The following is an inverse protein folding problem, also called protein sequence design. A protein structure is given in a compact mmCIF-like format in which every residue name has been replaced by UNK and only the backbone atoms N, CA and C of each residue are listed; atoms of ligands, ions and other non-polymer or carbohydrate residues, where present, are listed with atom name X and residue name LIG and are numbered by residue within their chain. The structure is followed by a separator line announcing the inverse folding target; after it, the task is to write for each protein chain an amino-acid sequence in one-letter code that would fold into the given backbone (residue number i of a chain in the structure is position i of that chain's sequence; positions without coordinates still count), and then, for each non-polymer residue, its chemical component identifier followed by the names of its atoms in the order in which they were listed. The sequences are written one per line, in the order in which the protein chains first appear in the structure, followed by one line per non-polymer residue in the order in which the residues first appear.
data_IF_584248907268
#
_entry.id   IF_584248907268
#
_cell.length_a   1.000
_cell.length_b   1.000
_cell.length_c   1.000
_cell.angle_alpha   90.00
_cell.angle_beta   90.00
_cell.angle_gamma   90.00
#
_symmetry.space_group_name_H-M   'P 1'
#
loop_
_entity.id
_entity.type
_entity.pdbx_description
1 polymer ?
#
# COMPACT_ATOMS: atom_id res chain seq x y z
N UNK A 1 -43.48 24.16 -8.65
CA UNK A 1 -43.67 24.61 -6.97
C UNK A 1 -42.55 24.29 -6.31
N UNK A 2 -42.30 25.22 -5.93
CA UNK A 2 -41.17 25.46 -4.78
C UNK A 2 -41.52 25.09 -3.26
N UNK A 3 -40.90 23.82 -3.31
CA UNK A 3 -41.10 23.58 -1.72
C UNK A 3 -39.62 22.99 -0.99
N UNK A 4 -38.88 24.59 -1.32
CA UNK A 4 -37.93 24.98 -0.38
C UNK A 4 -37.79 24.74 1.06
N UNK A 5 -37.91 23.34 1.91
CA UNK A 5 -38.12 23.13 3.41
C UNK A 5 -37.53 22.39 3.98
N UNK A 6 -36.23 22.93 3.65
CA UNK A 6 -35.20 22.08 4.35
C UNK A 6 -35.38 23.02 5.22
N UNK A 7 -35.09 22.33 6.97
CA UNK A 7 -34.53 23.14 8.43
C UNK A 7 -33.28 24.03 8.09
N UNK A 8 -32.96 24.94 8.25
CA UNK A 8 -32.00 25.90 7.89
C UNK A 8 -31.06 25.30 9.35
N UNK A 9 -31.50 24.78 10.21
CA UNK A 9 -30.75 24.59 11.86
C UNK A 9 -31.58 23.51 12.39
N UNK A 10 -30.52 22.49 13.09
CA UNK A 10 -31.32 21.20 13.84
C UNK A 10 -30.90 21.55 14.90
N UNK A 11 -31.60 21.67 15.87
CA UNK A 11 -31.70 21.42 17.57
C UNK A 11 -30.69 20.15 17.88
N UNK A 12 -29.52 20.11 18.35
CA UNK A 12 -28.38 19.18 19.27
C UNK A 12 -28.38 19.76 20.00
N UNK A 13 -28.97 19.24 21.73
CA UNK A 13 -28.63 19.74 23.15
C UNK A 13 -28.73 21.14 23.08
N UNK A 14 -29.71 21.35 22.82
CA UNK A 14 -30.35 23.01 23.22
C UNK A 14 -28.92 24.29 22.47
N UNK A 15 -28.24 23.66 21.72
CA UNK A 15 -27.26 24.60 20.40
C UNK A 15 -28.36 24.62 19.17
N UNK A 16 -28.78 25.67 18.73
CA UNK A 16 -29.31 25.79 16.89
C UNK A 16 -27.63 26.01 16.26
N UNK A 17 -27.30 24.80 15.57
CA UNK A 17 -25.84 25.34 14.81
C UNK A 17 -26.33 24.80 13.26
N UNK A 18 -26.03 25.74 12.43
CA UNK A 18 -26.18 25.80 11.54
C UNK A 18 -25.77 24.36 10.57
N UNK A 19 -26.75 23.51 10.17
CA UNK A 19 -26.80 22.30 9.17
C UNK A 19 -26.31 22.93 8.16
N UNK A 20 -25.05 21.80 7.61
CA UNK A 20 -24.75 22.06 5.53
C UNK A 20 -26.35 21.78 5.16
N UNK A 21 -26.23 22.73 4.33
CA UNK A 21 -27.61 22.44 3.52
C UNK A 21 -27.67 21.28 2.69
N UNK A 22 -28.49 20.09 2.58
CA UNK A 22 -28.88 19.25 1.85
C UNK A 22 -27.28 18.70 0.60
N UNK A 23 -27.53 19.70 -0.04
CA UNK A 23 -26.69 20.34 -1.09
C UNK A 23 -25.17 20.37 -0.91
N UNK A 24 -24.66 20.90 0.67
CA UNK A 24 -23.29 21.05 0.96
C UNK A 24 -23.04 19.87 0.99
N UNK A 25 -24.12 18.82 1.82
CA UNK A 25 -23.64 17.32 2.69
C UNK A 25 -23.77 16.74 1.03
N UNK A 26 -24.36 16.76 0.20
CA UNK A 26 -24.13 15.88 -1.08
C UNK A 26 -22.88 16.06 -1.55
N UNK A 27 -22.29 17.31 -1.50
CA UNK A 27 -20.98 17.97 -2.38
C UNK A 27 -19.79 17.16 -1.50
N UNK A 28 -19.68 17.44 0.09
CA UNK A 28 -18.96 17.07 0.43
C UNK A 28 -18.79 15.58 0.60
N UNK A 29 -19.98 14.90 0.48
CA UNK A 29 -20.06 13.07 0.44
C UNK A 29 -19.12 12.86 -0.71
N UNK A 30 -19.80 13.28 -2.25
CA UNK A 30 -19.38 13.11 -3.40
C UNK A 30 -17.48 13.72 -3.69
N UNK A 31 -17.08 14.26 -2.63
CA UNK A 31 -15.62 14.90 -2.55
C UNK A 31 -15.02 13.52 -1.88
N UNK A 32 -15.36 13.39 -0.72
CA UNK A 32 -14.90 12.22 0.41
C UNK A 32 -15.38 10.62 -0.33
N UNK A 33 -16.28 10.69 -1.21
CA UNK A 33 -16.25 9.11 -1.81
C UNK A 33 -15.03 9.49 -2.73
N UNK A 34 -14.90 10.00 -3.52
CA UNK A 34 -13.61 10.55 -4.57
C UNK A 34 -12.07 10.48 -4.12
N UNK A 35 -12.10 10.74 -3.07
CA UNK A 35 -11.40 10.68 -2.11
C UNK A 35 -10.87 8.99 -1.83
N UNK A 36 -11.97 8.27 -0.73
CA UNK A 36 -11.99 6.65 -0.68
C UNK A 36 -11.69 5.79 -2.11
N UNK A 37 -12.19 6.29 -2.94
CA UNK A 37 -12.07 5.19 -4.62
C UNK A 37 -10.58 5.70 -5.01
N UNK A 38 -9.94 6.82 -4.39
CA UNK A 38 -8.18 6.72 -4.67
C UNK A 38 -7.54 6.37 -4.02
N UNK A 39 -7.69 6.29 -2.90
CA UNK A 39 -6.96 5.66 -1.81
C UNK A 39 -6.83 3.99 -1.36
N UNK A 40 -8.73 3.68 -2.14
CA UNK A 40 -9.10 1.81 -1.99
C UNK A 40 -8.37 1.56 -3.38
N UNK A 41 -8.26 2.46 -5.04
CA UNK A 41 -7.48 2.06 -5.72
C UNK A 41 -5.76 1.78 -5.27
N UNK A 42 -5.03 2.75 -4.58
CA UNK A 42 -3.76 2.67 -4.69
C UNK A 42 -3.70 1.58 -3.78
N UNK A 43 -4.22 0.82 -2.40
CA UNK A 43 -4.10 0.46 -1.63
C UNK A 43 -4.66 -1.48 -2.62
N UNK A 44 -5.01 -1.49 -3.58
CA UNK A 44 -5.56 -2.72 -4.34
C UNK A 44 -4.57 -3.04 -5.03
N UNK A 45 -3.90 -1.90 -6.14
CA UNK A 45 -3.15 -1.94 -6.66
C UNK A 45 -1.70 -2.31 -5.68
N UNK A 46 -1.07 -1.87 -5.08
CA UNK A 46 -0.23 -2.63 -3.74
C UNK A 46 -0.45 -3.71 -3.36
N UNK A 47 -1.53 -4.49 -3.31
CA UNK A 47 -2.01 -5.82 -2.39
C UNK A 47 -1.67 -6.71 -3.78
N UNK A 48 -2.21 -6.37 -4.76
CA UNK A 48 -1.89 -7.36 -5.66
C UNK A 48 -0.62 -7.28 -6.30
N UNK A 49 0.63 -6.69 -6.18
CA UNK A 49 1.80 -6.66 -6.51
C UNK A 49 2.44 -7.17 -5.64
N UNK A 50 2.00 -7.21 -4.48
CA UNK A 50 2.03 -7.95 -3.10
C UNK A 50 1.90 -10.17 -3.27
N UNK A 51 1.07 -9.90 -3.58
CA UNK A 51 0.27 -10.80 -4.50
C UNK A 51 1.02 -11.73 -5.53
N UNK A 52 1.28 -11.02 -6.11
CA UNK A 52 2.37 -11.30 -7.59
C UNK A 52 3.61 -11.76 -7.26
N UNK A 53 4.41 -11.20 -6.18
CA UNK A 53 5.46 -11.62 -5.13
C UNK A 53 5.46 -12.48 -4.76
N UNK A 54 4.70 -13.18 -4.10
CA UNK A 54 4.65 -14.01 -2.98
C UNK A 54 5.04 -15.61 -3.81
N UNK A 55 4.88 -15.84 -5.32
CA UNK A 55 5.46 -17.02 -5.58
C UNK A 55 6.95 -17.03 -5.59
N UNK A 56 7.24 -15.74 -5.62
CA UNK A 56 9.18 -15.70 -5.92
C UNK A 56 9.58 -15.47 -4.57
N UNK A 57 9.05 -15.35 -3.61
CA UNK A 57 9.48 -15.43 -2.14
C UNK A 57 9.57 -16.57 -1.99
N UNK A 58 8.93 -17.44 -1.90
CA UNK A 58 9.09 -19.42 -1.77
C UNK A 58 9.99 -19.75 -2.90
N UNK A 59 10.46 -19.53 -3.89
CA UNK A 59 11.49 -19.86 -5.23
C UNK A 59 12.61 -19.27 -4.79
N UNK A 60 12.89 -18.48 -4.08
CA UNK A 60 14.07 -17.70 -3.47
C UNK A 60 14.54 -18.45 -1.90
N UNK A 61 13.46 -18.75 -1.26
CA UNK A 61 13.92 -19.98 -0.01
C UNK A 61 14.44 -21.31 -0.61
N UNK A 62 13.31 -22.00 -1.74
CA UNK A 62 14.00 -23.23 -2.57
C UNK A 62 15.61 -23.22 -3.22
N UNK A 63 15.49 -21.58 -3.59
CA UNK A 63 17.07 -21.79 -4.38
C UNK A 63 18.14 -22.00 -3.20
N UNK A 64 18.08 -21.23 -1.65
CA UNK A 64 18.86 -21.17 -1.11
C UNK A 64 19.13 -22.84 -0.69
N UNK A 65 18.44 -23.02 -0.17
CA UNK A 65 17.81 -24.82 0.25
C UNK A 65 18.73 -25.62 -0.79
N UNK A 66 18.70 -25.47 -2.40
CA UNK A 66 19.22 -26.04 -3.13
C UNK A 66 20.89 -25.71 -3.08
N UNK A 67 21.52 -24.53 -2.92
CA UNK A 67 22.55 -24.00 -2.64
C UNK A 67 23.36 -24.57 -1.42
N UNK A 68 22.28 -24.93 -0.43
CA UNK A 68 22.87 -25.45 1.45
C UNK A 68 23.18 -26.96 0.63
N UNK A 69 22.46 -27.66 0.14
CA UNK A 69 22.19 -28.99 -0.35
C UNK A 69 23.32 -29.19 -0.84
N UNK A 70 24.02 -29.07 -2.02
CA UNK A 70 24.68 -28.79 -3.16
C UNK A 70 26.35 -28.43 -2.72
N UNK A 71 26.63 -27.41 -1.66
CA UNK A 71 27.64 -26.64 -0.75
C UNK A 71 28.32 -25.76 -2.26
N UNK A 72 27.21 -25.02 -2.58
CA UNK A 72 27.14 -24.54 -3.71
C UNK A 72 27.21 -22.76 -2.85
N UNK A 73 28.33 -21.98 -3.79
CA UNK A 73 27.66 -20.51 -3.34
C UNK A 73 27.32 -19.70 -4.13
N UNK A 74 26.64 -18.70 -3.66
CA UNK A 74 25.74 -17.51 -4.97
C UNK A 74 26.24 -16.41 -4.68
N UNK A 75 26.91 -15.76 -5.91
CA UNK A 75 27.10 -13.80 -5.58
C UNK A 75 26.04 -13.04 -6.85
N UNK A 76 25.49 -11.97 -6.01
CA UNK A 76 24.73 -11.60 -6.77
C UNK A 76 25.08 -9.83 -6.90
N UNK A 77 24.90 -9.31 -7.69
CA UNK A 77 25.78 -7.93 -8.23
C UNK A 77 24.75 -7.28 -8.43
N UNK A 78 24.32 -5.97 -7.66
CA UNK A 78 23.65 -5.02 -8.00
C UNK A 78 23.99 -3.74 -8.81
N UNK A 79 23.96 -3.20 -9.49
CA UNK A 79 24.80 -2.03 -10.62
C UNK A 79 23.37 -0.90 -10.82
N UNK A 80 23.96 0.10 -10.89
CA UNK A 80 22.69 1.40 -11.53
C UNK A 80 22.51 2.94 -10.86
N UNK A 81 22.10 3.37 -11.06
CA UNK A 81 22.63 5.13 -11.27
C UNK A 81 22.07 5.15 -9.50
N UNK A 82 22.66 6.52 -8.83
CA UNK A 82 22.19 6.85 -7.65
C UNK A 82 20.34 7.03 -7.17
N UNK A 83 19.91 6.18 -6.47
CA UNK A 83 18.57 6.78 -6.35
C UNK A 83 17.63 5.51 -6.95
N UNK A 84 18.26 4.47 -7.81
CA UNK A 84 17.46 3.56 -8.76
C UNK A 84 16.86 2.76 -7.73
N UNK A 85 17.18 2.87 -6.85
CA UNK A 85 16.49 1.90 -6.02
C UNK A 85 16.90 0.37 -5.44
N UNK A 86 18.62 0.10 -6.02
CA UNK A 86 19.09 -0.99 -5.46
C UNK A 86 18.99 -1.33 -4.01
N UNK A 87 19.16 -0.68 -3.10
CA UNK A 87 19.08 -1.05 -1.68
C UNK A 87 17.50 -1.48 -1.52
N UNK A 88 16.44 -1.18 -2.20
CA UNK A 88 14.98 -1.56 -1.42
C UNK A 88 14.80 -3.05 -2.37
N UNK A 89 15.52 -3.00 -3.13
CA UNK A 89 15.56 -4.75 -3.69
C UNK A 89 16.69 -5.65 -3.78
N UNK A 90 17.55 -4.97 -2.89
CA UNK A 90 18.30 -6.02 -1.83
C UNK A 90 17.75 -6.46 -0.78
N UNK A 91 17.00 -5.60 0.04
CA UNK A 91 16.04 -5.92 1.15
C UNK A 91 14.81 -6.33 1.08
N UNK A 92 14.27 -6.50 0.04
CA UNK A 92 13.21 -7.41 -0.66
C UNK A 92 13.40 -9.19 -0.63
N UNK A 93 14.95 -8.80 -1.11
CA UNK A 93 14.98 -10.14 -1.50
C UNK A 93 15.50 -10.99 -0.11
N UNK A 94 16.56 -10.12 0.43
CA UNK A 94 16.95 -10.60 1.81
C UNK A 94 16.14 -11.05 3.11
N UNK A 95 15.07 -10.32 3.09
CA UNK A 95 13.67 -10.26 4.15
C UNK A 95 13.42 -11.52 4.29
N UNK A 96 13.61 -12.38 3.00
CA UNK A 96 13.08 -13.71 2.96
C UNK A 96 13.72 -15.12 3.32
N UNK A 97 15.21 -14.90 2.96
CA UNK A 97 16.26 -15.37 3.03
C UNK A 97 16.46 -15.71 4.48
N UNK A 98 16.76 -17.17 4.60
CA UNK A 98 17.75 -17.05 6.40
C UNK A 98 18.69 -16.49 6.25
N UNK A 99 19.39 -15.19 7.39
CA UNK A 99 20.03 -14.41 7.40
C UNK A 99 21.49 -15.02 8.06
N UNK A 100 21.80 -16.39 8.37
CA UNK A 100 22.69 -17.02 8.80
C UNK A 100 23.94 -16.99 7.29
N UNK A 101 22.99 -17.59 6.20
CA UNK A 101 23.25 -17.57 5.20
C UNK A 101 23.41 -16.81 4.04
N UNK A 102 22.78 -15.89 4.52
CA UNK A 102 22.89 -14.53 2.78
C UNK A 102 23.52 -13.42 3.61
N UNK A 103 24.27 -12.95 3.37
CA UNK A 103 25.44 -12.32 4.01
C UNK A 103 25.50 -10.34 2.44
N UNK A 104 25.02 -9.31 3.13
CA UNK A 104 24.96 -8.07 1.82
C UNK A 104 26.16 -7.27 2.44
N UNK A 105 26.78 -7.00 1.45
CA UNK A 105 27.71 -5.85 0.99
C UNK A 105 27.75 -4.88 0.64
N UNK A 106 27.91 -3.68 1.25
CA UNK A 106 27.71 -2.39 0.30
C UNK A 106 28.82 -1.44 0.90
#
# INVERSE_FOLDING_TARGET
MNDNNNPKSVEIEGAQRASPSLEERIEQLERENAQLKRERSKALKRHHKQEELKPYEAELIKLQEQLERDDRRMIILFEGRDAAGKGGAIQRITFYMNPRHCRVVA
#
